data_IF_791096638448
#
_entry.id   IF_791096638448
#
_cell.length_a   1.000
_cell.length_b   1.000
_cell.length_c   1.000
_cell.angle_alpha   90.00
_cell.angle_beta   90.00
_cell.angle_gamma   90.00
#
_symmetry.space_group_name_H-M   'P 1'
#
loop_
_entity.id
_entity.type
_entity.pdbx_description
1 polymer ?
#
# COMPACT_ATOMS: atom_id res chain seq x y z
N UNK A 1 0.52 -24.92 13.44
CA UNK A 1 -0.08 -25.02 12.34
C UNK A 1 1.41 -24.35 10.96
N UNK A 2 1.28 -25.14 10.24
CA UNK A 2 1.89 -24.44 9.10
C UNK A 2 1.37 -23.67 8.13
N UNK A 3 1.87 -22.16 8.02
CA UNK A 3 0.79 -21.39 7.45
C UNK A 3 1.55 -21.79 5.80
N UNK A 4 0.85 -21.72 5.16
CA UNK A 4 0.80 -21.77 3.52
C UNK A 4 0.75 -20.36 2.98
N UNK A 5 2.07 -20.15 2.12
CA UNK A 5 2.10 -19.22 1.50
C UNK A 5 1.35 -18.66 0.23
N UNK A 6 0.40 -18.12 0.16
CA UNK A 6 -0.55 -17.64 -1.03
C UNK A 6 0.40 -17.14 -2.17
N UNK A 7 1.03 -15.50 -1.50
CA UNK A 7 1.38 -14.43 -2.83
C UNK A 7 2.50 -14.73 -2.16
N UNK A 8 3.54 -13.65 -2.75
CA UNK A 8 5.14 -13.06 -2.12
C UNK A 8 5.29 -11.79 -3.27
N UNK A 9 4.84 -10.64 -2.66
CA UNK A 9 5.31 -9.52 -2.98
C UNK A 9 6.68 -8.84 -2.76
N UNK A 10 7.56 -8.54 -3.55
CA UNK A 10 9.07 -8.57 -4.00
C UNK A 10 9.23 -6.88 -3.91
N UNK A 11 10.28 -6.33 -3.92
CA UNK A 11 10.59 -4.68 -4.38
C UNK A 11 10.05 -3.96 -3.61
N UNK A 12 9.31 -4.17 -2.22
CA UNK A 12 8.75 -3.39 -1.29
C UNK A 12 9.61 -1.46 -0.64
N UNK A 13 9.43 -0.86 -0.56
CA UNK A 13 9.87 0.11 0.12
C UNK A 13 8.85 0.81 1.39
N UNK A 14 9.41 0.47 2.26
CA UNK A 14 8.97 1.93 3.57
C UNK A 14 8.98 2.75 3.69
N UNK A 15 7.88 3.70 4.17
CA UNK A 15 7.50 5.57 4.28
C UNK A 15 6.52 5.12 4.80
N UNK A 16 6.29 7.12 4.96
CA UNK A 16 5.53 7.13 6.51
C UNK A 16 4.38 7.90 5.27
N UNK A 17 2.51 7.76 5.94
CA UNK A 17 1.97 8.56 4.91
C UNK A 17 1.53 9.79 5.92
N UNK A 18 1.26 10.66 5.27
CA UNK A 18 1.26 12.25 6.30
C UNK A 18 0.00 12.59 6.08
N UNK A 19 -0.48 12.37 4.53
CA UNK A 19 -2.35 12.62 4.48
C UNK A 19 -2.86 12.23 3.58
N UNK A 20 -4.26 12.06 3.21
CA UNK A 20 -4.91 11.94 1.92
C UNK A 20 -4.86 12.92 1.46
N UNK A 21 -4.29 13.44 -0.09
CA UNK A 21 -4.79 14.19 -0.57
C UNK A 21 -5.95 14.50 -1.43
N UNK A 22 -6.42 13.30 -2.27
CA UNK A 22 -7.71 12.86 -2.36
C UNK A 22 -8.01 11.27 -2.89
N UNK A 23 -9.07 10.84 -3.45
CA UNK A 23 -9.33 9.39 -3.34
C UNK A 23 -8.42 8.42 -3.73
N UNK A 24 -7.56 9.00 -5.07
CA UNK A 24 -6.30 8.46 -5.59
C UNK A 24 -5.03 8.54 -5.41
N UNK A 25 -4.71 9.55 -4.19
CA UNK A 25 -3.20 10.25 -4.14
C UNK A 25 -3.42 10.55 -2.74
N UNK A 26 -2.47 10.07 -2.16
CA UNK A 26 -1.95 10.29 -0.55
C UNK A 26 -0.08 11.20 -0.63
N UNK A 27 -0.39 11.83 -0.25
CA UNK A 27 1.48 12.49 0.28
C UNK A 27 2.44 11.54 1.44
N UNK A 28 3.40 11.63 0.80
CA UNK A 28 4.22 10.53 1.82
C UNK A 28 5.42 10.82 2.11
N UNK A 29 6.21 10.18 2.94
CA UNK A 29 7.65 10.20 3.22
C UNK A 29 8.30 8.89 2.59
N UNK A 30 9.04 8.97 1.81
CA UNK A 30 9.77 7.57 0.80
C UNK A 30 11.04 8.11 0.93
N UNK A 31 12.00 6.70 1.15
CA UNK A 31 12.73 6.91 1.14
C UNK A 31 13.63 8.66 1.59
N UNK A 32 13.21 8.96 2.40
CA UNK A 32 13.58 10.47 3.19
C UNK A 32 12.72 11.44 2.16
N UNK A 33 12.25 11.18 1.04
CA UNK A 33 11.68 12.25 0.41
C UNK A 33 10.15 12.57 0.47
N UNK A 34 9.86 13.65 0.74
CA UNK A 34 8.16 14.11 0.35
C UNK A 34 7.88 13.69 -1.28
N UNK A 35 6.76 13.04 -1.48
CA UNK A 35 6.32 12.22 -2.82
C UNK A 35 4.71 12.80 -2.30
N UNK A 36 4.47 11.96 -3.69
CA UNK A 36 3.10 11.40 -3.99
C UNK A 36 2.94 9.70 -4.25
N UNK A 37 2.14 9.09 -3.56
CA UNK A 37 1.75 8.14 -4.46
C UNK A 37 0.26 7.78 -4.38
N UNK A 38 0.30 6.87 -5.87
CA UNK A 38 -1.78 6.24 -5.83
C UNK A 38 -2.01 5.23 -4.55
N UNK A 39 -3.03 5.74 -4.65
CA UNK A 39 -4.12 4.67 -3.94
C UNK A 39 -4.96 4.38 -4.72
N UNK A 40 -4.87 2.90 -4.47
CA UNK A 40 -5.97 1.82 -5.28
C UNK A 40 -6.81 2.33 -5.04
N UNK A 41 -7.54 2.27 -4.03
CA UNK A 41 -8.67 1.95 -3.39
C UNK A 41 -9.41 3.89 -2.89
N UNK A 42 -10.95 3.60 -3.06
CA UNK A 42 -11.40 4.68 -3.75
C UNK A 42 -12.42 4.81 -2.14
N UNK A 43 -12.51 3.58 -1.23
CA UNK A 43 -13.12 3.60 0.09
C UNK A 43 -12.50 5.06 1.15
N UNK A 44 -13.37 4.76 2.05
CA UNK A 44 -13.10 6.36 2.88
C UNK A 44 -11.85 5.88 3.43
N UNK A 45 -11.58 4.72 3.85
CA UNK A 45 -10.42 4.19 4.95
C UNK A 45 -10.21 4.87 6.05
N UNK A 46 -10.91 5.63 6.91
CA UNK A 46 -11.17 6.36 7.74
C UNK A 46 -10.00 5.58 8.86
N UNK A 47 -10.10 4.61 9.42
CA UNK A 47 -9.44 3.59 10.10
C UNK A 47 -7.95 2.66 9.44
N UNK A 48 -8.32 3.01 8.48
CA UNK A 48 -6.66 1.78 7.73
C UNK A 48 -5.99 2.91 7.53
N UNK A 49 -6.23 4.30 6.91
CA UNK A 49 -5.24 5.36 6.32
C UNK A 49 -4.85 5.95 7.62
N UNK A 50 -4.12 5.52 8.81
CA UNK A 50 -3.66 5.85 9.48
C UNK A 50 -2.19 6.72 9.61
N UNK A 51 -2.16 8.04 9.71
CA UNK A 51 -1.07 9.21 9.45
C UNK A 51 -0.30 8.32 10.38
N UNK A 52 1.25 9.06 9.85
CA UNK A 52 2.40 8.62 10.81
C UNK A 52 2.56 7.21 11.07
N UNK A 53 1.71 6.07 10.42
CA UNK A 53 2.25 4.90 10.34
C UNK A 53 3.32 4.43 9.73
N UNK A 54 4.15 2.81 9.84
CA UNK A 54 4.38 2.81 8.50
C UNK A 54 4.20 2.19 7.96
N UNK A 55 4.40 2.36 6.51
CA UNK A 55 3.45 1.84 5.39
C UNK A 55 4.30 1.46 3.93
N UNK A 56 3.93 0.09 3.54
CA UNK A 56 5.00 -0.39 2.70
C UNK A 56 4.30 0.04 1.35
N UNK A 57 5.04 0.42 0.11
CA UNK A 57 5.10 1.26 -1.38
C UNK A 57 5.61 0.10 -1.70
N UNK A 58 4.61 0.16 -3.49
CA UNK A 58 5.72 -0.26 -4.55
C UNK A 58 6.10 0.71 -5.46
N UNK A 59 7.60 0.41 -6.17
CA UNK A 59 7.78 1.52 -6.95
C UNK A 59 6.96 0.95 -8.09
N UNK A 60 6.00 1.98 -9.31
CA UNK A 60 5.28 1.62 -10.26
C UNK A 60 5.78 2.75 -11.58
N UNK A 61 6.15 2.26 -12.53
CA UNK A 61 6.07 3.04 -13.89
C UNK A 61 4.90 4.12 -14.17
N UNK A 62 4.76 4.70 -13.20
CA UNK A 62 3.71 5.59 -13.42
C UNK A 62 4.44 6.64 -14.15
N UNK A 63 3.41 7.85 -14.86
CA UNK A 63 3.55 9.10 -15.67
C UNK A 63 3.70 10.37 -14.68
N UNK A 64 2.96 10.48 -13.51
CA UNK A 64 2.49 11.79 -12.90
C UNK A 64 3.00 10.91 -11.19
N UNK A 65 3.02 9.81 -11.28
CA UNK A 65 3.11 9.23 -9.74
C UNK A 65 3.95 7.94 -9.75
N UNK A 66 5.33 7.66 -8.73
CA UNK A 66 6.30 6.78 -8.71
C UNK A 66 5.96 5.53 -8.19
N UNK A 67 5.25 5.92 -6.95
CA UNK A 67 4.79 4.72 -5.99
C UNK A 67 3.51 4.49 -6.29
N UNK A 68 2.75 3.36 -5.21
CA UNK A 68 1.73 2.80 -4.94
C UNK A 68 1.79 2.55 -3.71
N UNK A 69 0.50 2.65 -3.10
CA UNK A 69 0.66 2.14 -1.10
C UNK A 69 0.08 0.66 -1.64
N UNK A 70 0.57 0.34 -0.94
CA UNK A 70 0.33 -1.41 -1.21
C UNK A 70 0.02 -1.94 0.62
N UNK A 71 0.38 -1.37 1.65
CA UNK A 71 -0.45 -1.90 2.83
C UNK A 71 0.37 -0.96 3.98
N UNK A 72 -0.95 -1.16 5.26
CA UNK A 72 -0.38 0.34 6.24
C UNK A 72 -0.49 -0.66 7.09
N UNK A 73 0.66 -0.21 8.34
CA UNK A 73 1.19 -1.20 9.53
C UNK A 73 -0.13 -0.84 10.31
N UNK A 74 -0.25 -2.05 10.89
CA UNK A 74 -1.58 -2.24 12.02
C UNK A 74 -1.14 -3.73 12.92
N UNK A 75 -0.55 -3.72 14.21
CA UNK A 75 -0.82 -4.74 14.87
C UNK A 75 0.72 -5.61 14.48
N UNK A 76 1.80 -5.38 14.18
CA UNK A 76 2.94 -5.92 13.53
C UNK A 76 2.35 -6.60 11.94
N UNK A 77 1.08 -6.38 11.69
CA UNK A 77 0.69 -7.00 10.45
C UNK A 77 0.50 -5.97 9.36
N UNK A 78 0.17 -5.76 8.06
CA UNK A 78 -0.38 -4.77 7.22
C UNK A 78 -1.46 -4.78 6.29
N UNK A 79 -2.31 -3.92 6.83
CA UNK A 79 -3.42 -3.78 6.19
C UNK A 79 -3.49 -4.10 4.86
N UNK A 80 -3.37 -4.70 3.86
CA UNK A 80 -3.85 -4.28 2.43
C UNK A 80 -4.44 -3.65 1.80
N UNK A 81 -4.47 -2.52 1.49
CA UNK A 81 -5.18 -1.68 0.86
C UNK A 81 -5.15 -1.02 -0.96
N UNK A 82 -3.85 -1.75 -1.20
CA UNK A 82 -3.91 -1.92 -2.62
C UNK A 82 -4.79 -3.36 -3.27
N UNK A 83 -6.40 -2.56 -3.92
CA UNK A 83 -7.00 -3.40 -4.47
C UNK A 83 -6.27 -4.39 -5.98
N UNK A 84 -5.23 -3.75 -6.01
CA UNK A 84 -5.05 -4.72 -7.32
C UNK A 84 -4.15 -5.86 -6.99
N UNK A 85 -3.13 -5.64 -5.67
CA UNK A 85 -2.76 -6.69 -4.83
C UNK A 85 -3.79 -7.64 -4.49
N UNK A 86 -4.70 -6.87 -4.29
CA UNK A 86 -6.02 -7.74 -3.48
C UNK A 86 -6.50 -8.66 -4.39
N UNK A 87 -6.88 -8.29 -5.69
CA UNK A 87 -7.41 -9.25 -7.10
C UNK A 87 -6.16 -9.82 -7.61
N UNK A 88 -4.90 -9.85 -7.35
CA UNK A 88 -4.07 -11.11 -7.56
C UNK A 88 -4.16 -11.51 -6.40
N UNK A 89 -3.64 -12.22 -5.14
CA UNK A 89 -3.92 -12.66 -4.41
C UNK A 89 -5.16 -13.43 -4.25
N UNK A 90 -6.45 -12.95 -4.76
CA UNK A 90 -7.71 -13.22 -4.74
C UNK A 90 -7.76 -14.48 -5.99
N UNK A 91 -6.82 -14.11 -7.42
CA UNK A 91 -7.13 -14.67 -8.64
C UNK A 91 -5.88 -16.21 -7.81
N UNK A 92 -4.68 -16.04 -7.22
CA UNK A 92 -4.07 -16.72 -6.53
C UNK A 92 -4.44 -18.17 -5.50
N UNK A 93 -5.66 -17.82 -4.95
CA UNK A 93 -6.84 -18.65 -4.10
C UNK A 93 -7.50 -19.61 -4.69
N UNK A 94 -8.24 -18.84 -5.73
CA UNK A 94 -9.13 -19.89 -6.64
C UNK A 94 -8.34 -20.80 -7.72
N UNK A 95 -7.72 -20.75 -8.19
CA UNK A 95 -6.30 -21.43 -8.94
C UNK A 95 -5.81 -22.91 -7.55
#
# INVERSE_FOLDING_TARGET
MAHKVIYRLSGLVQGIILERVNRFTISAIIENVKTYAHLTNTGKLNDVLVYGRTSLFKRIKGRKLEFRLIGVEDHGFYNIVDTITQNKIFERLIE
#
